data_IF_064522052340
#
_entry.id   IF_064522052340
#
_cell.length_a   1.000
_cell.length_b   1.000
_cell.length_c   1.000
_cell.angle_alpha   90.00
_cell.angle_beta   90.00
_cell.angle_gamma   90.00
#
_symmetry.space_group_name_H-M   'P 1'
#
loop_
_entity.id
_entity.type
_entity.pdbx_description
1 polymer ?
#
# COMPACT_ATOMS: atom_id res chain seq x y z
N UNK A 1 3.87 20.11 8.94
CA UNK A 1 4.78 20.24 9.00
C UNK A 1 5.26 18.39 9.04
N UNK A 2 4.98 17.95 9.61
CA UNK A 2 4.88 16.26 9.42
C UNK A 2 4.64 15.24 7.82
N UNK A 3 3.84 16.10 7.33
CA UNK A 3 4.11 15.94 6.09
C UNK A 3 4.67 15.99 5.08
N UNK A 4 5.06 17.61 5.32
CA UNK A 4 6.13 17.82 4.43
C UNK A 4 7.89 17.44 4.90
N UNK A 5 7.52 16.20 5.76
CA UNK A 5 8.79 15.35 5.99
C UNK A 5 8.56 14.18 5.74
N UNK A 6 7.48 13.85 5.40
CA UNK A 6 6.74 12.38 4.63
C UNK A 6 7.14 12.67 3.27
N UNK A 7 6.78 13.85 2.81
CA UNK A 7 7.41 14.62 1.17
C UNK A 7 8.39 14.14 1.23
N UNK A 8 9.83 15.18 2.08
CA UNK A 8 11.17 15.10 1.76
C UNK A 8 11.50 13.31 1.96
N UNK A 9 11.28 12.58 2.73
CA UNK A 9 11.37 11.11 2.30
C UNK A 9 11.35 10.37 1.31
N UNK A 10 10.08 10.88 0.82
CA UNK A 10 9.65 9.78 -0.20
C UNK A 10 10.68 10.68 -1.71
N UNK A 11 11.14 12.20 -1.52
CA UNK A 11 11.55 12.62 -2.67
C UNK A 11 13.05 11.94 -2.64
N UNK A 12 13.59 11.46 -1.35
CA UNK A 12 15.04 10.64 -1.28
C UNK A 12 14.45 9.37 -1.71
N UNK A 13 13.67 8.69 -1.94
CA UNK A 13 13.10 7.69 -2.43
C UNK A 13 13.01 6.47 -1.18
N UNK A 14 12.92 6.99 -0.15
CA UNK A 14 12.49 6.77 0.99
C UNK A 14 10.85 6.81 1.87
N UNK A 15 10.47 5.28 2.09
CA UNK A 15 9.76 5.64 3.29
C UNK A 15 9.89 4.72 4.29
N UNK A 16 8.83 5.51 5.64
CA UNK A 16 8.89 5.05 6.86
C UNK A 16 9.05 3.67 7.10
N UNK A 17 7.78 3.08 6.89
CA UNK A 17 7.34 2.16 6.54
C UNK A 17 6.51 1.29 7.99
N UNK A 18 7.00 1.68 9.05
CA UNK A 18 6.18 2.35 10.38
C UNK A 18 5.95 3.41 11.01
N UNK A 19 5.89 4.26 10.39
CA UNK A 19 5.16 6.08 10.59
C UNK A 19 3.90 5.89 11.74
N UNK A 20 4.52 6.03 13.14
CA UNK A 20 3.02 6.35 13.71
C UNK A 20 3.37 7.72 14.76
N UNK A 21 2.92 7.85 15.69
CA UNK A 21 2.89 8.92 17.12
C UNK A 21 4.30 8.90 17.86
N UNK A 22 4.82 7.37 18.00
CA UNK A 22 5.64 7.21 18.91
C UNK A 22 6.89 7.04 18.17
N UNK A 23 7.43 7.23 16.66
CA UNK A 23 8.18 7.42 15.76
C UNK A 23 8.61 9.15 15.91
N UNK A 24 7.79 10.10 16.28
CA UNK A 24 7.67 10.99 16.05
C UNK A 24 8.38 12.14 17.46
N UNK A 25 9.46 12.81 17.45
CA UNK A 25 10.53 13.43 18.63
C UNK A 25 9.86 15.03 18.26
N UNK A 26 9.48 15.74 19.49
CA UNK A 26 9.14 16.59 19.54
C UNK A 26 9.69 17.87 20.33
N UNK A 27 10.80 18.95 19.79
CA UNK A 27 11.25 19.55 20.38
C UNK A 27 11.46 21.14 20.59
N UNK A 28 12.07 22.45 20.90
CA UNK A 28 11.63 23.83 20.98
C UNK A 28 11.67 23.85 18.97
N UNK A 29 12.17 23.39 18.05
CA UNK A 29 12.47 23.01 16.94
C UNK A 29 11.41 22.94 16.23
N UNK A 30 10.70 21.71 16.77
CA UNK A 30 9.34 20.87 16.17
C UNK A 30 9.31 19.28 16.01
N UNK A 31 8.39 18.83 15.26
CA UNK A 31 8.57 17.23 15.46
C UNK A 31 9.36 16.91 14.20
N UNK A 32 10.31 15.43 14.63
CA UNK A 32 11.16 15.28 14.15
C UNK A 32 10.71 13.58 13.64
N UNK A 33 10.89 13.37 12.05
CA UNK A 33 10.96 11.55 12.21
C UNK A 33 12.27 10.88 12.90
N UNK A 34 12.09 9.95 13.54
CA UNK A 34 13.22 9.15 13.82
C UNK A 34 12.38 7.47 13.34
N UNK A 35 14.07 6.65 13.61
CA UNK A 35 13.75 5.27 13.76
C UNK A 35 13.30 4.75 12.46
N UNK A 36 14.72 5.06 11.23
CA UNK A 36 14.73 4.46 9.68
C UNK A 36 15.02 3.48 9.78
N UNK A 37 15.62 1.78 10.89
CA UNK A 37 15.92 0.87 10.37
C UNK A 37 14.75 -0.40 9.55
N UNK A 38 13.73 0.20 9.72
CA UNK A 38 12.46 -0.14 8.98
C UNK A 38 12.03 0.54 7.39
N UNK A 39 13.26 1.69 7.37
CA UNK A 39 12.50 2.18 6.03
C UNK A 39 12.65 1.53 4.64
N UNK A 40 11.69 1.49 3.89
CA UNK A 40 11.96 1.23 2.67
C UNK A 40 12.37 2.08 1.20
N UNK A 41 12.96 1.14 0.17
CA UNK A 41 13.19 2.10 -0.61
C UNK A 41 11.86 1.98 -1.75
N UNK A 42 11.39 3.68 -2.22
CA UNK A 42 9.84 3.23 -2.67
C UNK A 42 9.77 2.73 -4.34
N UNK A 43 10.99 2.61 -4.79
CA UNK A 43 10.76 2.89 -6.23
C UNK A 43 11.20 0.51 -6.27
N UNK A 44 11.38 0.13 -5.43
CA UNK A 44 12.03 -1.32 -5.88
C UNK A 44 11.17 -2.16 -4.73
N UNK A 45 10.14 -1.39 -4.09
CA UNK A 45 9.49 -2.39 -3.19
C UNK A 45 7.80 -2.32 -3.70
N UNK A 46 7.08 -3.31 -4.06
CA UNK A 46 5.78 -3.57 -4.49
C UNK A 46 4.81 -2.98 -3.84
N UNK A 47 5.08 -3.24 -2.41
CA UNK A 47 4.32 -2.60 -1.25
C UNK A 47 4.46 -1.03 -0.76
N UNK A 48 5.59 -0.41 -1.58
CA UNK A 48 6.11 0.88 -1.45
C UNK A 48 4.53 1.65 -1.14
N UNK A 49 3.45 1.91 -2.57
CA UNK A 49 2.60 3.15 -2.07
C UNK A 49 1.73 2.40 -0.77
N UNK A 50 1.04 0.84 -0.62
CA UNK A 50 0.27 0.55 0.85
C UNK A 50 1.45 1.47 2.20
N UNK A 51 2.64 0.91 2.42
CA UNK A 51 3.18 1.70 3.76
C UNK A 51 3.10 3.18 3.40
N UNK A 52 3.52 3.60 2.49
CA UNK A 52 3.22 5.34 2.78
C UNK A 52 1.81 5.81 2.73
N UNK A 53 0.87 5.19 2.07
CA UNK A 53 -0.57 5.25 2.99
C UNK A 53 -1.20 5.18 4.68
N UNK A 54 -0.60 3.89 4.83
CA UNK A 54 -0.01 3.51 5.88
C UNK A 54 0.22 4.63 7.06
N UNK A 55 1.10 5.16 6.77
CA UNK A 55 2.49 5.96 7.46
C UNK A 55 1.38 7.09 7.57
N UNK A 56 1.04 7.48 6.47
CA UNK A 56 -0.23 9.51 6.34
C UNK A 56 -0.96 8.78 7.12
N UNK A 57 -1.87 7.47 6.74
CA UNK A 57 -2.90 7.53 7.77
C UNK A 57 -2.76 7.42 9.26
N UNK A 58 -1.75 6.80 9.49
CA UNK A 58 -1.85 6.66 10.88
C UNK A 58 -1.37 8.23 11.68
N UNK A 59 -0.71 9.12 11.05
CA UNK A 59 -0.38 10.35 11.56
C UNK A 59 -1.76 11.13 11.26
N UNK A 60 -2.64 10.65 10.31
CA UNK A 60 -4.03 11.91 10.29
C UNK A 60 -4.89 10.89 11.36
N UNK A 61 -4.67 9.86 11.68
CA UNK A 61 -5.75 9.45 12.96
C UNK A 61 -5.15 9.37 13.92
N UNK A 62 -4.36 9.70 14.27
CA UNK A 62 -3.50 10.06 15.51
C UNK A 62 -4.02 11.72 15.61
N UNK A 63 -3.06 12.66 14.25
CA UNK A 63 -3.33 14.23 14.93
C UNK A 63 -5.19 14.51 14.67
N UNK A 64 -6.01 13.53 14.12
CA UNK A 64 -7.31 13.85 14.23
C UNK A 64 -8.09 13.94 15.30
N UNK A 65 -7.47 13.60 15.81
CA UNK A 65 -8.18 13.53 17.68
C UNK A 65 -8.28 14.85 17.95
N UNK A 66 -7.03 15.61 17.97
CA UNK A 66 -6.97 17.05 18.07
C UNK A 66 -7.39 18.22 17.10
N UNK A 67 -7.55 17.81 15.41
CA UNK A 67 -7.56 18.33 14.37
C UNK A 67 -8.79 17.94 13.37
N UNK A 68 -9.55 17.17 13.82
CA UNK A 68 -10.77 16.20 13.01
C UNK A 68 -10.56 16.90 11.59
N UNK A 69 -10.61 18.17 11.12
CA UNK A 69 -10.64 17.98 9.39
C UNK A 69 -9.28 17.00 8.73
N UNK A 70 -8.32 16.81 9.70
CA UNK A 70 -7.54 15.80 8.70
C UNK A 70 -8.24 14.51 9.26
N UNK A 71 -8.95 13.94 9.35
CA UNK A 71 -9.71 12.69 9.34
C UNK A 71 -10.28 12.73 7.97
N UNK A 72 -10.37 13.73 6.83
CA UNK A 72 -11.26 13.81 5.72
C UNK A 72 -10.65 14.37 4.77
N UNK A 73 -9.08 14.22 4.78
CA UNK A 73 -7.85 14.78 3.82
C UNK A 73 -7.72 13.10 3.38
N UNK A 74 -6.69 13.25 2.47
CA UNK A 74 -6.46 12.00 1.51
C UNK A 74 -5.02 12.34 0.64
N UNK A 75 -4.33 12.99 1.70
CA UNK A 75 -2.70 13.40 1.34
C UNK A 75 -1.96 11.79 0.87
N UNK A 76 -2.35 10.83 1.63
CA UNK A 76 -1.51 9.90 0.90
C UNK A 76 -2.11 9.31 -0.16
N UNK A 77 -2.75 9.51 -0.78
CA UNK A 77 -3.00 8.77 -2.81
C UNK A 77 -2.69 10.43 -3.17
N UNK A 78 -2.61 11.55 -2.93
CA UNK A 78 -2.07 12.85 -3.20
C UNK A 78 -1.07 12.58 -3.61
N UNK A 79 -0.15 12.64 -2.62
CA UNK A 79 1.37 12.32 -2.66
C UNK A 79 1.72 10.98 -3.64
N UNK A 80 0.96 9.80 -3.00
CA UNK A 80 1.56 9.05 -3.81
C UNK A 80 1.58 9.28 -5.75
N UNK A 81 0.00 9.89 -6.11
CA UNK A 81 -0.03 10.29 -7.56
C UNK A 81 0.97 10.76 -8.35
N UNK A 82 1.90 12.19 -7.38
CA UNK A 82 2.45 13.33 -7.87
C UNK A 82 3.47 12.24 -7.57
N UNK A 83 4.13 11.50 -6.67
CA UNK A 83 5.52 10.95 -7.07
C UNK A 83 5.31 9.86 -8.25
N UNK A 84 4.29 8.85 -8.77
CA UNK A 84 4.20 8.74 -9.47
C UNK A 84 4.21 8.97 -10.82
N UNK A 85 3.85 10.07 -11.15
CA UNK A 85 3.96 10.80 -11.89
C UNK A 85 4.99 11.87 -12.16
N UNK A 86 6.10 11.39 -11.53
CA UNK A 86 7.51 11.87 -11.46
C UNK A 86 7.32 13.57 -11.13
N UNK A 87 6.08 14.01 -10.54
CA UNK A 87 5.98 15.63 -10.12
C UNK A 87 6.01 16.30 -8.40
N UNK A 88 6.30 15.02 -8.15
CA UNK A 88 6.44 15.49 -6.28
C UNK A 88 7.79 15.94 -5.85
N UNK A 89 7.96 17.12 -5.49
CA UNK A 89 8.89 17.72 -4.98
C UNK A 89 8.80 18.10 -3.45
N UNK A 90 9.77 19.28 -3.23
CA UNK A 90 9.56 19.16 -1.59
C UNK A 90 8.76 20.48 -1.25
N UNK A 91 9.19 21.29 -2.47
CA UNK A 91 7.81 22.27 -2.73
C UNK A 91 6.23 22.34 -2.94
N UNK A 92 6.35 20.63 -3.20
CA UNK A 92 5.04 20.85 -3.95
C UNK A 92 3.58 20.86 -3.03
N UNK A 93 2.73 21.91 -3.62
CA UNK A 93 1.75 22.74 -2.09
C UNK A 93 0.32 21.31 -2.65
N UNK A 94 0.49 20.67 -1.51
CA UNK A 94 -0.53 19.55 -1.37
C UNK A 94 -1.77 20.32 -0.81
N UNK A 95 -3.13 19.85 -1.21
CA UNK A 95 -4.65 20.31 -1.27
C UNK A 95 -4.89 19.24 -0.03
N UNK A 96 -4.13 18.33 0.43
CA UNK A 96 -5.08 16.94 0.82
C UNK A 96 -6.38 16.15 0.26
N UNK A 97 -6.69 16.71 -0.83
CA UNK A 97 -7.72 16.35 -1.51
C UNK A 97 -7.49 15.10 -2.58
N UNK A 98 -7.76 14.02 -2.90
CA UNK A 98 -7.07 13.24 -3.84
C UNK A 98 -9.00 12.44 -4.73
N UNK A 99 -9.33 12.72 -5.81
CA UNK A 99 -10.40 11.81 -6.52
C UNK A 99 -9.68 10.46 -6.82
N UNK A 100 -10.21 9.26 -5.97
CA UNK A 100 -10.20 7.94 -6.49
C UNK A 100 -11.09 7.79 -7.70
N UNK A 101 -9.90 7.45 -8.91
CA UNK A 101 -10.11 6.77 -9.61
C UNK A 101 -10.28 5.22 -9.79
N UNK A 102 -11.98 4.55 -9.46
CA UNK A 102 -11.89 3.50 -8.66
C UNK A 102 -11.86 3.21 -10.39
N UNK A 103 -10.65 1.83 -11.15
CA UNK A 103 -10.72 1.41 -12.02
C UNK A 103 -11.56 -0.08 -11.73
N UNK A 104 -12.56 -0.77 -12.34
CA UNK A 104 -13.28 -1.80 -11.59
C UNK A 104 -12.17 -2.72 -12.14
N UNK A 105 -11.72 -3.60 -10.85
CA UNK A 105 -10.92 -4.84 -11.45
C UNK A 105 -11.85 -6.02 -12.17
N UNK A 106 -11.43 -6.22 -12.89
CA UNK A 106 -12.47 -7.83 -13.27
C UNK A 106 -12.19 -9.15 -12.43
N UNK A 107 -12.75 -8.89 -11.22
CA UNK A 107 -12.83 -10.16 -10.01
C UNK A 107 -13.11 -11.39 -10.66
N UNK A 108 -13.96 -11.65 -11.63
CA UNK A 108 -15.04 -12.95 -12.28
C UNK A 108 -13.73 -13.08 -13.43
N UNK A 109 -13.07 -12.15 -13.71
CA UNK A 109 -11.26 -12.51 -14.20
C UNK A 109 -11.01 -13.63 -13.59
N UNK A 110 -10.41 -13.02 -12.57
CA UNK A 110 -9.71 -13.79 -11.63
C UNK A 110 -10.57 -15.02 -11.31
N UNK A 111 -11.57 -14.96 -10.78
CA UNK A 111 -12.44 -16.38 -10.00
C UNK A 111 -12.25 -17.23 -11.21
N UNK A 112 -12.44 -17.03 -12.46
CA UNK A 112 -12.58 -17.80 -13.42
C UNK A 112 -11.35 -19.01 -13.87
N UNK A 113 -9.87 -18.39 -13.64
CA UNK A 113 -8.77 -18.75 -13.97
C UNK A 113 -8.59 -19.66 -12.71
N UNK A 114 -8.91 -19.66 -11.40
CA UNK A 114 -8.85 -19.97 -10.24
C UNK A 114 -9.34 -21.33 -10.76
N UNK A 115 -10.86 -21.37 -10.54
CA UNK A 115 -12.08 -22.57 -10.99
C UNK A 115 -11.07 -23.36 -12.09
N UNK A 116 -11.28 -22.82 -13.42
CA UNK A 116 -10.52 -23.60 -14.39
C UNK A 116 -8.92 -24.39 -13.90
N UNK A 117 -8.37 -23.79 -13.60
CA UNK A 117 -7.36 -24.62 -12.42
C UNK A 117 -7.46 -25.65 -11.44
N UNK A 118 -8.78 -25.81 -11.07
CA UNK A 118 -9.06 -26.70 -9.95
C UNK A 118 -10.01 -27.89 -11.05
N UNK A 119 -10.39 -27.51 -11.96
CA UNK A 119 -11.16 -28.46 -12.35
C UNK A 119 -10.32 -29.38 -13.25
N UNK A 120 -9.40 -28.75 -14.00
CA UNK A 120 -8.32 -29.41 -14.59
C UNK A 120 -7.47 -30.59 -13.76
N UNK A 121 -7.52 -30.40 -12.12
CA UNK A 121 -6.70 -31.04 -10.90
C UNK A 121 -7.43 -31.98 -10.90
N UNK A 122 -9.04 -31.56 -10.56
CA UNK A 122 -10.28 -32.74 -10.72
C UNK A 122 -9.88 -33.28 -11.47
N UNK A 123 -10.36 -33.22 -12.73
CA UNK A 123 -9.99 -34.39 -14.20
C UNK A 123 -8.68 -34.66 -14.20
N UNK A 124 -7.98 -34.39 -13.76
CA UNK A 124 -6.56 -35.43 -13.68
C UNK A 124 -6.62 -36.02 -12.59
N UNK A 125 -7.12 -36.12 -12.05
CA UNK A 125 -6.83 -37.11 -10.19
C UNK A 125 -8.76 -38.31 -10.52
N UNK A 126 -9.72 -37.43 -11.31
CA UNK A 126 -10.35 -38.67 -11.69
C UNK A 126 -10.14 -39.94 -12.82
N UNK A 127 -8.79 -39.06 -13.59
CA UNK A 127 -8.20 -40.14 -14.68
C UNK A 127 -7.56 -40.89 -14.26
N UNK A 128 -6.84 -40.04 -12.78
CA UNK A 128 -5.77 -41.48 -12.22
C UNK A 128 -6.48 -42.62 -11.76
N UNK A 129 -7.76 -42.04 -10.75
CA UNK A 129 -8.27 -43.25 -10.37
C UNK A 129 -8.89 -44.46 -10.96
N UNK A 130 -9.87 -43.50 -11.96
CA UNK A 130 -10.07 -44.92 -12.97
C UNK A 130 -9.19 -45.43 -13.87
N UNK A 131 -7.97 -45.16 -14.28
CA UNK A 131 -7.07 -45.99 -14.52
C UNK A 131 -6.55 -47.29 -12.95
N UNK A 132 -6.11 -46.43 -12.38
CA UNK A 132 -6.04 -47.32 -11.06
C UNK A 132 -6.92 -48.66 -10.84
N UNK A 133 -8.09 -48.66 -10.66
CA UNK A 133 -9.40 -48.95 -10.63
C UNK A 133 -9.74 -50.09 -11.81
N UNK A 134 -9.14 -50.07 -13.36
CA UNK A 134 -8.85 -50.64 -14.05
C UNK A 134 -7.99 -51.35 -14.10
N UNK A 135 -6.36 -51.06 -13.51
CA UNK A 135 -5.47 -51.89 -13.22
C UNK A 135 -5.81 -53.38 -12.42
N UNK A 136 -6.23 -52.86 -11.56
CA UNK A 136 -6.84 -53.73 -10.51
C UNK A 136 -8.25 -54.93 -10.64
N UNK A 137 -9.04 -54.78 -11.79
CA UNK A 137 -9.81 -55.17 -11.83
C UNK A 137 -9.85 -56.35 -13.30
N UNK A 138 -8.52 -56.13 -13.84
CA UNK A 138 -8.14 -57.04 -14.80
C UNK A 138 -7.18 -58.39 -14.32
#
# INVERSE_FOLDING_TARGET
ILIAQVVRMLCAGIIHGDLSEYNVLVDSHGPVIIDLPQAINASANNQARQLLLRDVQNLAAYFGQFAPELLTTDYGNEIWALFQSGQLSQESVLTGRFERVEKSVDLKGVMREINDTLKEEEARQLAIAIRLKRERAG
#
